data_IF_491193638849
#
_entry.id   IF_491193638849
#
_cell.length_a   1.000
_cell.length_b   1.000
_cell.length_c   1.000
_cell.angle_alpha   90.00
_cell.angle_beta   90.00
_cell.angle_gamma   90.00
#
_symmetry.space_group_name_H-M   'P 1'
#
loop_
_entity.id
_entity.type
_entity.pdbx_description
1 polymer ?
#
# COMPACT_ATOMS: atom_id res chain seq x y z
N UNK A 1 26.41 15.72 15.48
CA UNK A 1 26.57 14.41 14.68
C UNK A 1 25.28 13.43 14.85
N UNK A 2 24.51 13.15 16.05
CA UNK A 2 23.14 12.43 15.67
C UNK A 2 22.18 13.39 14.70
N UNK A 3 22.04 14.69 15.10
CA UNK A 3 21.20 15.05 14.34
C UNK A 3 21.59 15.50 12.79
N UNK A 4 22.98 15.28 12.16
CA UNK A 4 22.83 15.37 11.22
C UNK A 4 22.65 14.73 10.48
N UNK A 5 23.07 13.11 11.01
CA UNK A 5 22.94 11.95 10.28
C UNK A 5 21.34 11.44 9.67
N UNK A 6 20.71 11.92 11.29
CA UNK A 6 18.96 11.68 10.86
C UNK A 6 18.45 12.80 9.65
N UNK A 7 19.37 14.09 10.08
CA UNK A 7 18.71 14.64 8.37
C UNK A 7 19.22 14.69 6.97
N UNK A 8 20.52 13.95 7.11
CA UNK A 8 20.78 13.46 5.61
C UNK A 8 19.85 12.28 4.88
N UNK A 9 19.40 11.34 6.32
CA UNK A 9 18.36 10.37 5.59
C UNK A 9 17.47 11.03 5.28
N UNK A 10 17.04 11.78 6.14
CA UNK A 10 15.46 12.19 5.51
C UNK A 10 15.25 12.89 4.43
N UNK A 11 16.34 14.06 3.93
CA UNK A 11 16.63 14.72 3.14
C UNK A 11 17.04 13.99 1.89
N UNK A 12 17.48 12.93 1.79
CA UNK A 12 17.78 12.30 0.70
C UNK A 12 16.38 11.36 -0.06
N UNK A 13 16.15 10.86 1.16
CA UNK A 13 14.75 10.30 0.93
C UNK A 13 13.95 11.29 -0.08
N UNK A 14 13.77 12.60 0.48
CA UNK A 14 12.47 13.25 0.42
C UNK A 14 13.16 13.96 -0.96
N UNK A 15 14.49 14.47 -1.61
CA UNK A 15 15.08 14.46 -2.57
C UNK A 15 14.10 13.19 -3.81
N UNK A 16 14.81 12.02 -3.63
CA UNK A 16 14.49 10.92 -4.07
C UNK A 16 12.88 10.96 -4.63
N UNK A 17 11.61 10.81 -3.00
CA UNK A 17 10.28 10.95 -3.21
C UNK A 17 10.26 12.51 -4.45
N UNK A 18 10.65 13.80 -4.75
CA UNK A 18 10.78 14.40 -5.44
C UNK A 18 10.69 14.42 -6.53
N UNK A 19 12.28 13.54 -7.31
CA UNK A 19 12.15 13.20 -8.32
C UNK A 19 11.51 12.09 -9.12
N UNK A 20 10.85 11.05 -8.22
CA UNK A 20 10.09 9.88 -8.29
C UNK A 20 8.93 10.94 -8.63
N UNK A 21 8.34 11.94 -7.91
CA UNK A 21 7.24 12.72 -8.45
C UNK A 21 7.50 13.36 -10.23
N UNK A 22 8.10 13.90 -10.37
CA UNK A 22 8.31 14.47 -11.06
C UNK A 22 8.69 13.44 -12.39
N UNK A 23 9.34 12.51 -12.27
CA UNK A 23 9.41 11.95 -13.27
C UNK A 23 7.54 11.08 -13.71
N UNK A 24 6.76 10.34 -12.26
CA UNK A 24 5.91 9.78 -12.98
C UNK A 24 4.62 10.74 -12.64
N UNK A 25 4.89 11.81 -12.26
CA UNK A 25 3.92 12.71 -11.76
C UNK A 25 3.07 13.03 -10.51
N UNK A 26 2.73 13.86 -9.89
CA UNK A 26 2.03 13.59 -8.73
C UNK A 26 0.76 12.55 -8.30
N UNK A 27 -0.17 12.52 -9.83
CA UNK A 27 -1.26 11.78 -9.97
C UNK A 27 -1.16 10.46 -10.64
N UNK A 28 0.08 10.40 -10.49
CA UNK A 28 0.41 8.16 -10.88
C UNK A 28 0.48 7.58 -9.24
N UNK A 29 1.28 8.34 -8.49
CA UNK A 29 2.03 7.62 -6.69
C UNK A 29 0.67 7.55 -6.51
N UNK A 30 -0.63 8.28 -6.37
CA UNK A 30 -1.74 7.87 -5.64
C UNK A 30 -2.88 6.83 -6.70
N UNK A 31 -2.63 6.78 -7.52
CA UNK A 31 -3.35 6.02 -8.81
C UNK A 31 -2.69 4.09 -8.27
N UNK A 32 -1.59 4.42 -8.50
CA UNK A 32 -1.21 2.77 -8.02
C UNK A 32 -1.37 2.71 -6.99
N UNK A 33 -1.24 3.50 -6.12
CA UNK A 33 -1.40 3.02 -4.60
C UNK A 33 -2.94 2.51 -4.42
N UNK A 34 -4.25 3.30 -5.23
CA UNK A 34 -5.76 2.69 -5.08
C UNK A 34 -5.55 1.65 -5.90
N UNK A 35 -5.20 1.18 -7.02
CA UNK A 35 -5.07 -0.01 -7.54
C UNK A 35 -4.39 -1.31 -6.77
N UNK A 36 -3.33 -1.04 -6.34
CA UNK A 36 -2.94 -2.14 -5.26
C UNK A 36 -4.01 -2.47 -4.05
N UNK A 37 -3.89 -1.04 -3.43
CA UNK A 37 -4.79 -1.24 -2.16
C UNK A 37 -5.88 -2.01 -2.23
N UNK A 38 -6.95 -2.07 -3.67
CA UNK A 38 -7.91 -2.74 -4.14
C UNK A 38 -8.02 -4.13 -4.13
N UNK A 39 -6.29 -4.16 -4.85
CA UNK A 39 -6.04 -5.73 -5.16
C UNK A 39 -5.57 -6.32 -3.64
N UNK A 40 -5.27 -5.85 -2.56
CA UNK A 40 -4.96 -6.53 -1.83
C UNK A 40 -6.29 -6.54 -0.54
N UNK A 41 -6.65 -5.88 -1.17
CA UNK A 41 -8.43 -6.12 -0.28
C UNK A 41 -9.12 -6.96 -0.87
N UNK A 42 -9.52 -6.98 -2.41
CA UNK A 42 -9.97 -8.17 -2.81
C UNK A 42 -8.65 -9.45 -2.83
N UNK A 43 -7.89 -9.90 -2.50
CA UNK A 43 -7.35 -10.82 -2.03
C UNK A 43 -7.39 -11.57 -0.96
N UNK A 44 -7.38 -10.34 0.43
CA UNK A 44 -7.88 -10.83 1.54
C UNK A 44 -9.11 -11.12 1.64
N UNK A 45 -10.31 -10.58 1.31
CA UNK A 45 -11.65 -10.50 1.48
C UNK A 45 -12.05 -12.07 0.69
N UNK A 46 -11.21 -12.69 -0.68
CA UNK A 46 -11.07 -14.00 -0.66
C UNK A 46 -10.38 -15.11 -0.27
N UNK A 47 -9.53 -14.80 0.46
CA UNK A 47 -9.03 -16.00 1.61
C UNK A 47 -9.60 -15.97 2.73
N UNK A 48 -10.30 -14.77 2.94
CA UNK A 48 -11.68 -14.86 4.50
C UNK A 48 -12.44 -15.72 4.09
N UNK A 49 -13.11 -15.58 2.79
CA UNK A 49 -14.46 -16.24 2.30
C UNK A 49 -14.30 -17.85 2.32
N UNK A 50 -12.98 -18.13 1.55
CA UNK A 50 -11.79 -19.81 1.96
C UNK A 50 -12.05 -20.18 3.25
N UNK A 51 -11.46 -19.33 4.42
CA UNK A 51 -11.16 -19.66 5.52
C UNK A 51 -12.65 -19.63 6.59
N UNK A 52 -13.61 -19.22 6.16
CA UNK A 52 -15.10 -19.77 6.23
C UNK A 52 -15.47 -21.27 6.32
N UNK A 53 -15.27 -22.02 7.69
CA UNK A 53 -15.91 -23.03 7.11
C UNK A 53 -17.50 -23.71 6.77
N UNK A 54 -17.97 -23.90 5.47
CA UNK A 54 -19.50 -24.39 5.47
C UNK A 54 -20.71 -24.34 6.58
N UNK A 55 -20.72 -23.57 7.68
CA UNK A 55 -21.56 -23.09 8.96
C UNK A 55 -22.88 -23.43 8.37
N UNK A 56 -24.13 -24.01 7.77
CA UNK A 56 -25.01 -23.76 8.28
C UNK A 56 -26.35 -23.19 6.96
N UNK A 57 -25.90 -24.46 6.41
CA UNK A 57 -27.61 -24.33 5.94
C UNK A 57 -28.25 -25.74 6.09
N UNK A 58 -28.57 -25.95 7.10
CA UNK A 58 -29.62 -27.55 7.42
C UNK A 58 -30.48 -26.37 8.61
N UNK A 59 -31.67 -26.15 8.39
CA UNK A 59 -32.90 -25.82 9.15
C UNK A 59 -33.64 -26.08 8.24
N UNK A 60 -34.40 -27.11 7.30
CA UNK A 60 -36.32 -26.71 7.19
C UNK A 60 -36.56 -28.42 7.11
#
# INVERSE_FOLDING_TARGET
MLTTILALSVQHILIVLVILLLLFGGKKIPELMKGLGSGIKEFKDAVKEEEKPSTEEEKK
#
